data_IF_269760201904
#
_entry.id   IF_269760201904
#
_cell.length_a   1.000
_cell.length_b   1.000
_cell.length_c   1.000
_cell.angle_alpha   90.00
_cell.angle_beta   90.00
_cell.angle_gamma   90.00
#
_symmetry.space_group_name_H-M   'P 1'
#
loop_
_entity.id
_entity.type
_entity.pdbx_description
1 polymer ?
#
# COMPACT_ATOMS: atom_id res chain seq x y z
N UNK A 1 -19.34 0.48 -5.59
CA UNK A 1 -18.78 2.03 -7.30
C UNK A 1 -19.13 0.89 -8.31
N UNK A 2 -19.23 1.35 -9.68
CA UNK A 2 -19.50 0.53 -10.50
C UNK A 2 -18.14 1.31 -11.35
N UNK A 3 -17.19 0.27 -12.39
CA UNK A 3 -15.99 0.66 -12.55
C UNK A 3 -16.15 1.66 -14.20
N UNK A 4 -17.41 1.44 -14.86
CA UNK A 4 -17.86 2.40 -15.90
C UNK A 4 -18.11 4.14 -15.26
N UNK A 5 -18.41 3.97 -14.22
CA UNK A 5 -19.00 5.40 -13.38
C UNK A 5 -17.03 6.10 -13.23
N UNK A 6 -16.14 5.43 -12.68
CA UNK A 6 -15.01 6.00 -12.79
C UNK A 6 -14.27 5.92 -13.88
N UNK A 7 -14.33 4.71 -15.02
CA UNK A 7 -13.59 5.10 -15.97
C UNK A 7 -14.15 6.26 -16.86
N UNK A 8 -15.36 6.82 -16.83
CA UNK A 8 -15.73 8.06 -17.40
C UNK A 8 -15.35 9.19 -16.60
N UNK A 9 -15.05 9.03 -15.17
CA UNK A 9 -14.84 10.25 -14.85
C UNK A 9 -13.45 10.26 -14.68
N UNK A 10 -12.77 9.52 -14.74
CA UNK A 10 -10.80 9.56 -15.25
C UNK A 10 -10.75 9.56 -16.82
N UNK A 11 -11.45 9.22 -17.34
CA UNK A 11 -11.45 10.10 -19.12
C UNK A 11 -11.44 11.36 -18.88
N UNK A 12 -12.36 12.10 -18.78
CA UNK A 12 -12.57 13.36 -18.61
C UNK A 12 -12.27 14.47 -17.52
N UNK A 13 -11.54 13.43 -16.56
CA UNK A 13 -10.38 14.76 -15.64
C UNK A 13 -9.10 15.02 -15.84
N UNK A 14 -8.60 15.98 -15.02
CA UNK A 14 -7.20 16.52 -15.25
C UNK A 14 -6.55 15.46 -15.60
N UNK A 15 -5.53 15.34 -16.33
CA UNK A 15 -4.38 14.54 -16.48
C UNK A 15 -3.21 14.82 -15.81
N UNK A 16 -3.11 16.33 -15.20
CA UNK A 16 -1.85 16.50 -14.51
C UNK A 16 -1.48 15.79 -13.29
N UNK A 17 -0.19 15.40 -13.29
CA UNK A 17 0.62 14.93 -12.51
C UNK A 17 -0.01 15.38 -11.12
N UNK A 18 -0.03 16.57 -11.02
CA UNK A 18 0.22 17.29 -9.36
C UNK A 18 -1.39 17.56 -9.13
N UNK A 19 -2.33 16.98 -9.86
CA UNK A 19 -3.78 16.50 -9.26
C UNK A 19 -3.37 15.49 -8.47
N UNK A 20 -3.57 15.88 -6.63
CA UNK A 20 -3.63 14.61 -5.76
C UNK A 20 -4.68 14.33 -5.35
N UNK A 21 -5.24 13.40 -6.71
CA UNK A 21 -6.60 12.81 -6.77
C UNK A 21 -6.18 11.49 -5.56
N UNK A 22 -7.50 11.37 -4.67
CA UNK A 22 -7.50 10.70 -3.82
C UNK A 22 -8.87 9.46 -4.28
N UNK A 23 -9.08 8.64 -4.23
CA UNK A 23 -10.36 7.79 -4.54
C UNK A 23 -10.84 6.96 -3.21
N UNK A 24 -11.52 7.62 -2.54
CA UNK A 24 -12.56 6.88 -1.10
C UNK A 24 -13.48 6.08 -1.79
N UNK A 25 -12.94 4.75 -1.50
CA UNK A 25 -13.58 3.28 -1.45
C UNK A 25 -14.32 2.53 -0.08
N UNK A 26 -15.28 1.86 0.06
CA UNK A 26 -15.99 1.64 1.41
C UNK A 26 -15.22 0.15 1.08
N UNK A 27 -14.31 -1.23 0.47
CA UNK A 27 -13.85 -1.79 1.02
C UNK A 27 -12.25 -2.44 -0.25
N UNK A 28 -11.78 -3.31 0.09
CA UNK A 28 -10.68 -3.84 -0.84
C UNK A 28 -10.72 -4.23 -1.94
N UNK A 29 -12.19 -5.29 -2.14
CA UNK A 29 -12.74 -5.54 -3.05
C UNK A 29 -13.23 -3.89 -4.44
N UNK A 30 -13.49 -2.94 -3.62
CA UNK A 30 -13.53 -1.68 -4.70
C UNK A 30 -12.56 -0.98 -4.89
N UNK A 31 -11.54 -1.00 -3.41
CA UNK A 31 -10.19 -0.62 -4.16
C UNK A 31 -9.73 -1.37 -5.07
N UNK A 32 -9.48 -2.83 -5.29
CA UNK A 32 -9.05 -2.84 -6.30
C UNK A 32 -9.85 -3.06 -7.83
N UNK A 33 -10.79 -2.89 -7.80
CA UNK A 33 -11.41 -2.23 -8.85
C UNK A 33 -11.39 -0.89 -9.51
N UNK A 34 -11.11 -0.17 -8.79
CA UNK A 34 -10.63 1.12 -8.70
C UNK A 34 -9.60 0.72 -9.55
N UNK A 35 -8.38 0.73 -8.79
CA UNK A 35 -6.80 0.42 -9.46
C UNK A 35 -6.69 -0.43 -10.74
N UNK A 36 -7.69 -1.40 -10.88
CA UNK A 36 -7.84 -2.25 -12.07
C UNK A 36 -8.38 -1.01 -13.33
N UNK A 37 -8.85 -0.96 -12.69
CA UNK A 37 -9.57 0.85 -13.80
C UNK A 37 -9.01 2.23 -14.48
N UNK A 38 -8.25 2.51 -12.86
CA UNK A 38 -6.79 3.45 -13.39
C UNK A 38 -6.10 3.31 -13.79
N UNK A 39 -5.35 2.03 -13.95
CA UNK A 39 -4.45 1.05 -14.57
C UNK A 39 -5.04 0.86 -15.96
N UNK A 40 -6.13 0.66 -16.56
CA UNK A 40 -6.61 0.51 -17.90
C UNK A 40 -6.12 2.03 -18.61
N UNK A 41 -6.11 3.55 -17.66
CA UNK A 41 -5.93 4.51 -18.48
C UNK A 41 -4.75 4.97 -17.84
N UNK A 42 -3.62 4.63 -17.78
CA UNK A 42 -2.20 4.66 -17.44
C UNK A 42 -2.24 5.18 -16.32
N UNK A 43 -2.51 5.37 -15.26
CA UNK A 43 -2.38 5.78 -13.93
C UNK A 43 -2.12 4.88 -13.12
N UNK A 44 -0.62 4.76 -12.14
CA UNK A 44 -0.14 3.94 -11.32
C UNK A 44 -1.04 4.07 -9.99
N UNK A 45 -1.74 3.05 -9.43
CA UNK A 45 -2.47 3.02 -8.49
C UNK A 45 -2.00 2.90 -6.91
N UNK A 46 -1.71 3.87 -5.96
CA UNK A 46 -1.30 3.23 -4.89
C UNK A 46 -2.53 2.99 -3.85
N UNK A 47 -2.72 1.72 -2.90
CA UNK A 47 -4.01 1.25 -2.61
C UNK A 47 -3.38 1.30 -1.10
N UNK A 48 -4.05 2.39 -0.14
CA UNK A 48 -4.39 2.33 0.98
C UNK A 48 -4.65 1.16 2.25
N UNK A 49 -4.32 0.31 3.32
CA UNK A 49 -4.51 -0.74 3.49
C UNK A 49 -5.97 -0.52 4.46
N UNK A 50 -7.20 -1.20 4.67
CA UNK A 50 -8.59 -1.04 5.53
C UNK A 50 -8.21 -1.17 6.90
N UNK A 51 -7.72 -0.01 7.62
CA UNK A 51 -7.27 0.44 8.65
C UNK A 51 -8.82 0.27 9.68
N UNK A 52 -9.05 -0.69 9.91
CA UNK A 52 -10.35 -1.07 10.77
C UNK A 52 -9.92 -0.63 12.63
N UNK A 53 -9.76 0.42 12.54
CA UNK A 53 -9.00 1.11 14.09
C UNK A 53 -10.48 1.72 14.42
N UNK A 54 -9.95 2.06 15.89
CA UNK A 54 -11.09 2.62 17.19
C UNK A 54 -10.20 3.29 17.99
N UNK A 55 -10.22 4.69 17.41
CA UNK A 55 -9.60 5.67 18.33
C UNK A 55 -9.04 4.95 19.84
N UNK A 56 -7.62 5.29 19.84
CA UNK A 56 -6.77 4.74 21.18
C UNK A 56 -6.67 3.10 21.09
N UNK A 57 -6.85 2.42 20.10
CA UNK A 57 -5.90 1.24 19.12
C UNK A 57 -4.89 1.12 19.38
N UNK A 58 -4.22 -0.29 20.31
CA UNK A 58 -2.74 -0.20 20.06
C UNK A 58 -2.53 -0.69 18.63
N UNK A 59 -1.52 -0.20 18.33
CA UNK A 59 -1.26 -0.17 16.90
C UNK A 59 -0.33 -1.54 16.47
N UNK A 60 0.08 -2.08 17.49
CA UNK A 60 0.93 -3.08 17.10
C UNK A 60 0.26 -4.23 16.92
N UNK A 61 -1.10 -4.61 17.38
CA UNK A 61 -2.08 -5.54 16.30
C UNK A 61 -2.64 -5.13 15.01
N UNK A 62 -1.80 -4.38 14.73
CA UNK A 62 -2.15 -4.19 13.07
C UNK A 62 -0.49 -3.22 11.79
N UNK A 63 0.31 -3.82 12.93
CA UNK A 63 1.41 -3.68 12.20
C UNK A 63 1.56 -4.06 10.67
N UNK A 64 0.79 -4.94 10.41
CA UNK A 64 1.76 -5.62 9.28
C UNK A 64 0.67 -4.01 7.83
N UNK A 65 -1.04 -4.02 8.34
CA UNK A 65 -1.48 -2.76 7.79
C UNK A 65 -0.86 -1.21 7.98
N UNK A 66 -0.11 -1.32 9.10
CA UNK A 66 0.83 -0.04 9.01
C UNK A 66 2.03 -0.22 8.15
N UNK A 67 2.81 -1.46 7.95
CA UNK A 67 3.39 -1.40 6.99
C UNK A 67 3.03 -0.97 5.53
N UNK A 68 1.66 -1.82 5.21
CA UNK A 68 1.53 -1.49 3.82
C UNK A 68 1.09 -0.25 3.73
N UNK A 69 0.40 0.42 4.67
CA UNK A 69 0.32 2.34 4.65
C UNK A 69 1.81 3.16 4.37
N UNK A 70 2.67 3.05 4.96
CA UNK A 70 3.90 3.41 4.91
C UNK A 70 4.17 3.21 2.93
N UNK A 71 4.06 1.52 3.30
CA UNK A 71 4.98 0.95 1.61
C UNK A 71 4.28 1.61 0.75
N UNK A 72 3.25 2.13 0.80
CA UNK A 72 2.12 2.17 -0.42
C UNK A 72 1.85 3.77 -0.47
N UNK A 73 2.18 4.54 0.86
CA UNK A 73 2.23 6.16 0.66
C UNK A 73 3.55 6.57 0.56
N UNK A 74 4.89 5.68 0.77
CA UNK A 74 6.04 6.13 0.04
C UNK A 74 6.05 6.05 -1.44
N UNK A 75 5.86 4.65 -1.84
CA UNK A 75 5.79 4.67 -3.53
C UNK A 75 4.85 5.58 -4.19
N UNK A 76 3.77 6.33 -3.60
CA UNK A 76 2.89 7.47 -4.27
C UNK A 76 4.13 8.33 -3.78
N UNK A 77 4.42 8.90 -3.00
CA UNK A 77 5.16 10.03 -3.03
C UNK A 77 6.23 10.34 -4.11
N UNK A 78 7.17 8.92 -4.13
CA UNK A 78 8.33 9.12 -4.68
C UNK A 78 7.75 8.89 -6.23
N UNK A 79 6.98 8.18 -6.58
CA UNK A 79 6.37 8.22 -8.35
C UNK A 79 6.42 9.15 -8.64
N UNK A 80 6.90 9.03 -9.95
CA UNK A 80 6.99 10.64 -11.23
C UNK A 80 6.18 9.69 -12.11
N UNK A 81 5.00 8.59 -11.99
CA UNK A 81 3.73 8.62 -12.98
C UNK A 81 3.16 9.08 -12.64
N UNK A 82 2.05 9.25 -13.38
CA UNK A 82 0.74 9.89 -13.46
C UNK A 82 -0.10 8.62 -12.30
N UNK A 83 0.08 8.99 -11.18
CA UNK A 83 -0.39 8.81 -9.54
C UNK A 83 -1.80 9.03 -9.34
N UNK A 84 -2.36 7.67 -8.94
CA UNK A 84 -3.46 7.78 -7.91
C UNK A 84 -3.47 7.53 -6.39
N UNK A 85 -3.99 7.98 -5.79
CA UNK A 85 -4.40 7.96 -4.50
C UNK A 85 -5.94 6.59 -3.97
N UNK A 86 -5.84 5.95 -3.44
CA UNK A 86 -7.11 4.66 -3.29
C UNK A 86 -7.16 4.48 -1.77
N UNK A 87 -7.73 4.69 -1.24
CA UNK A 87 -8.38 4.39 0.33
C UNK A 87 -9.53 4.04 0.69
N UNK A 88 -9.40 2.77 1.54
CA UNK A 88 -10.94 2.47 2.27
C UNK A 88 -11.35 4.08 3.50
N UNK A 89 -12.61 4.25 3.59
CA UNK A 89 -13.25 5.47 4.40
C UNK A 89 -12.07 5.47 5.66
N UNK A 90 -12.53 4.15 6.30
CA UNK A 90 -11.73 3.87 7.68
C UNK A 90 -10.22 4.38 7.29
N UNK A 91 -9.52 3.97 6.72
CA UNK A 91 -7.66 4.76 6.96
C UNK A 91 -7.74 6.35 6.83
N UNK A 92 -9.12 6.64 6.50
CA UNK A 92 -9.27 8.38 6.34
C UNK A 92 -9.62 9.25 7.63
N UNK A 93 -9.92 7.97 8.40
CA UNK A 93 -10.23 8.99 9.69
C UNK A 93 -9.21 9.13 11.13
N UNK A 94 -7.91 8.85 10.56
CA UNK A 94 -6.84 9.53 10.90
C UNK A 94 -6.01 10.40 10.51
N UNK A 95 -5.44 11.17 10.67
CA UNK A 95 -4.47 12.22 10.28
C UNK A 95 -3.27 10.98 9.52
N UNK A 96 -2.74 11.13 8.18
CA UNK A 96 -1.68 10.46 7.72
C UNK A 96 -0.53 10.96 7.44
N UNK A 97 0.44 10.66 7.49
CA UNK A 97 2.37 11.13 7.56
C UNK A 97 1.99 11.78 6.23
N UNK A 98 2.91 13.19 6.30
CA UNK A 98 3.05 14.07 5.33
C UNK A 98 3.76 13.73 4.52
N UNK A 99 3.78 14.21 2.98
CA UNK A 99 4.67 13.89 2.04
C UNK A 99 6.63 13.90 2.47
N UNK A 100 7.05 15.22 3.26
CA UNK A 100 8.29 15.17 3.09
C UNK A 100 8.61 14.31 4.71
N UNK A 101 7.92 13.14 4.91
CA UNK A 101 8.75 12.09 5.90
C UNK A 101 8.50 10.61 5.05
N UNK A 102 8.99 10.73 3.47
CA UNK A 102 9.21 9.96 3.10
C UNK A 102 10.28 9.65 2.49
N UNK A 103 11.21 9.72 2.74
CA UNK A 103 12.88 9.85 1.87
C UNK A 103 13.14 8.61 1.90
N UNK A 104 14.03 8.65 0.99
CA UNK A 104 14.85 7.05 0.67
C UNK A 104 16.23 7.69 0.99
N UNK A 105 16.89 6.61 1.32
CA UNK A 105 18.16 6.23 1.37
C UNK A 105 18.90 4.97 0.15
N UNK A 106 19.93 5.14 -0.52
CA UNK A 106 20.16 4.30 -1.15
C UNK A 106 21.78 4.47 -0.54
N UNK A 107 22.17 2.68 -0.53
CA UNK A 107 23.36 2.88 -0.04
C UNK A 107 23.91 1.45 -1.40
N UNK A 108 24.81 2.07 -2.17
CA UNK A 108 25.54 1.82 -3.21
C UNK A 108 26.88 0.77 -3.05
N UNK A 109 27.13 -0.35 -3.50
CA UNK A 109 28.63 -0.46 -3.53
C UNK A 109 29.80 0.68 -4.00
N UNK A 110 30.75 0.46 -2.87
CA UNK A 110 31.94 1.66 -3.15
C UNK A 110 31.55 2.51 -2.66
N UNK A 111 30.10 2.91 -1.88
CA UNK A 111 29.87 3.63 -1.60
C UNK A 111 30.30 4.27 -0.08
N UNK A 112 31.02 5.21 0.75
CA UNK A 112 31.06 5.45 2.31
C UNK A 112 30.24 5.50 2.89
N UNK A 113 30.36 5.10 3.79
CA UNK A 113 29.31 5.32 5.27
C UNK A 113 29.33 5.56 6.50
N UNK A 114 29.01 6.56 7.27
CA UNK A 114 29.11 6.87 8.30
C UNK A 114 28.26 5.87 9.30
N UNK A 115 28.50 4.89 9.66
CA UNK A 115 27.75 4.24 10.75
C UNK A 115 27.28 4.86 11.69
N UNK A 116 27.72 5.54 12.70
CA UNK A 116 27.02 5.63 13.63
C UNK A 116 25.69 6.83 13.19
N UNK A 117 25.98 7.91 12.22
CA UNK A 117 24.56 8.52 11.61
C UNK A 117 23.98 7.24 10.87
N UNK A 118 24.10 6.39 10.07
CA UNK A 118 23.12 5.34 9.71
C UNK A 118 22.32 4.56 10.72
N UNK A 119 23.10 4.34 11.96
CA UNK A 119 22.12 3.77 13.44
C UNK A 119 21.20 4.75 14.01
N UNK A 120 21.42 5.96 13.67
CA UNK A 120 20.85 6.91 14.61
C UNK A 120 19.78 6.95 13.72
N UNK A 121 20.34 7.19 12.35
CA UNK A 121 18.92 7.55 11.23
C UNK A 121 17.75 6.69 11.07
N UNK A 122 18.07 4.98 11.19
CA UNK A 122 17.47 4.10 11.29
C UNK A 122 16.77 3.63 12.22
N UNK A 123 17.04 3.78 13.51
CA UNK A 123 16.78 4.48 14.86
C UNK A 123 14.85 5.06 14.66
N UNK A 124 15.61 6.59 14.31
CA UNK A 124 14.73 7.05 14.31
C UNK A 124 13.29 7.01 13.35
N UNK A 125 13.60 6.32 12.19
CA UNK A 125 12.94 5.63 10.95
C UNK A 125 11.91 4.88 11.65
N UNK A 126 12.17 4.12 13.00
CA UNK A 126 11.47 3.15 13.06
C UNK A 126 11.68 1.57 13.50
N UNK A 127 13.30 1.56 12.70
CA UNK A 127 13.64 0.12 12.37
C UNK A 127 14.17 -0.20 13.83
N UNK A 128 13.90 -1.57 13.94
CA UNK A 128 14.23 -2.48 15.07
C UNK A 128 15.81 -2.90 15.49
N UNK A 129 16.72 -2.67 15.91
CA UNK A 129 18.15 -2.98 16.30
C UNK A 129 18.12 -4.55 16.74
N UNK A 130 17.88 -5.50 16.08
CA UNK A 130 18.10 -7.13 16.73
C UNK A 130 19.58 -7.71 16.47
N UNK A 131 19.88 -8.84 16.93
CA UNK A 131 20.88 -10.03 16.54
C UNK A 131 20.97 -10.45 15.50
N UNK A 132 19.40 -10.81 15.24
CA UNK A 132 19.44 -11.77 14.15
C UNK A 132 18.18 -11.43 13.08
N UNK A 133 18.30 -10.65 12.53
CA UNK A 133 17.24 -10.24 11.45
C UNK A 133 16.36 -11.78 10.18
N UNK A 134 15.12 -11.02 10.67
CA UNK A 134 13.85 -12.53 10.54
C UNK A 134 12.76 -11.49 10.14
N UNK A 135 13.37 -10.32 10.51
CA UNK A 135 11.03 -9.52 9.40
C UNK A 135 11.80 -8.03 9.68
N UNK A 136 10.34 -7.88 8.41
CA UNK A 136 10.54 -6.25 8.07
C UNK A 136 10.78 -5.64 8.92
N UNK A 137 11.59 -4.49 9.02
CA UNK A 137 11.88 -3.27 9.50
C UNK A 137 12.96 -3.61 10.74
N UNK A 138 13.49 -4.35 11.10
CA UNK A 138 14.40 -4.82 11.40
C UNK A 138 15.66 -4.53 10.99
N UNK A 139 17.24 -4.49 11.60
CA UNK A 139 18.26 -4.37 11.09
C UNK A 139 19.62 -4.82 11.84
N UNK A 140 20.46 -5.53 11.61
CA UNK A 140 21.49 -6.15 13.21
C UNK A 140 22.64 -5.61 12.18
N UNK A 141 23.85 -4.69 13.06
CA UNK A 141 25.18 -4.27 12.53
C UNK A 141 25.96 -5.44 13.97
N UNK A 142 26.82 -6.21 12.90
CA UNK A 142 27.64 -6.75 13.73
C UNK A 142 28.76 -6.33 13.09
N UNK A 143 29.94 -6.10 13.60
CA UNK A 143 31.23 -5.50 13.67
C UNK A 143 30.91 -5.00 11.87
N UNK A 144 31.69 -5.37 10.77
CA UNK A 144 31.66 -5.08 9.74
C UNK A 144 30.64 -5.26 8.84
N UNK A 145 29.25 -5.67 8.97
CA UNK A 145 28.14 -6.54 8.53
C UNK A 145 26.66 -5.85 8.76
N UNK A 146 25.78 -5.18 8.01
CA UNK A 146 24.91 -5.26 7.97
C UNK A 146 24.11 -5.98 7.93
N UNK A 147 23.07 -6.41 8.42
CA UNK A 147 21.91 -7.23 7.82
C UNK A 147 20.45 -6.43 7.75
N UNK A 148 19.84 -6.24 6.67
CA UNK A 148 18.98 -5.18 6.79
C UNK A 148 17.40 -6.10 6.03
N UNK A 149 16.18 -5.79 6.59
CA UNK A 149 15.57 -5.84 6.08
C UNK A 149 14.17 -4.57 5.81
N UNK A 150 13.99 -3.96 4.45
CA UNK A 150 13.66 -2.52 4.65
C UNK A 150 11.91 -2.92 4.12
N UNK A 151 10.66 -2.06 4.58
CA UNK A 151 9.80 -2.28 3.92
C UNK A 151 9.63 -2.58 2.29
N UNK A 152 10.23 -1.53 2.18
CA UNK A 152 10.32 -1.41 0.55
C UNK A 152 10.81 -2.62 -0.32
N UNK A 153 11.71 -3.47 0.17
CA UNK A 153 12.24 -4.60 -0.42
C UNK A 153 11.78 -6.06 -0.27
N UNK A 154 11.80 -6.95 -1.36
CA UNK A 154 11.02 -8.25 -1.30
C UNK A 154 11.72 -9.13 -0.31
N UNK A 155 12.95 -8.82 -0.55
CA UNK A 155 14.21 -9.92 0.01
C UNK A 155 14.75 -8.92 1.19
N UNK A 156 15.80 -9.52 1.94
CA UNK A 156 16.99 -9.33 2.77
C UNK A 156 18.14 -9.13 2.64
N UNK A 157 18.53 -7.41 2.98
CA UNK A 157 19.84 -7.82 2.47
C UNK A 157 21.46 -7.70 3.38
N UNK A 158 22.34 -8.47 2.90
CA UNK A 158 23.61 -8.59 3.67
C UNK A 158 24.65 -7.18 3.43
N UNK A 159 25.28 -6.66 3.67
CA UNK A 159 25.82 -5.71 3.75
C UNK A 159 27.47 -5.84 4.19
N UNK A 160 28.58 -5.93 3.32
CA UNK A 160 29.98 -6.53 3.99
C UNK A 160 30.48 -4.88 4.06
N UNK A 161 31.28 -4.39 4.84
CA UNK A 161 32.20 -3.06 5.19
C UNK A 161 33.73 -3.34 5.22
N UNK A 162 34.45 -2.47 4.71
CA UNK A 162 35.70 -2.53 5.06
C UNK A 162 35.90 -1.47 5.33
N UNK A 163 36.04 -0.58 6.55
CA UNK A 163 36.42 -0.05 7.48
C UNK A 163 35.19 1.09 7.01
N UNK A 164 34.83 1.91 6.44
CA UNK A 164 33.47 2.89 6.58
C UNK A 164 32.78 2.62 4.77
N UNK A 165 33.58 1.59 3.88
CA UNK A 165 33.23 1.53 2.50
C UNK A 165 32.54 0.07 2.71
N UNK A 166 31.86 0.24 1.53
CA UNK A 166 30.71 -0.81 1.30
C UNK A 166 31.30 -1.47 0.45
N UNK A 167 31.76 -2.73 0.81
CA UNK A 167 32.30 -3.74 -0.16
C UNK A 167 31.24 -4.43 -0.84
N UNK A 168 30.29 -5.12 -0.33
CA UNK A 168 29.23 -6.02 -1.21
C UNK A 168 28.11 -6.32 -0.10
N UNK A 169 27.07 -6.06 -1.28
CA UNK A 169 25.62 -6.06 -0.96
C UNK A 169 25.13 -7.25 -1.53
N UNK A 170 24.39 -8.41 -0.93
CA UNK A 170 23.81 -9.43 -1.19
C UNK A 170 22.57 -9.71 -0.84
N UNK A 171 21.88 -9.83 -1.73
CA UNK A 171 20.74 -10.95 -0.51
C UNK A 171 20.87 -12.20 0.50
N UNK A 172 19.94 -11.90 1.24
CA UNK A 172 20.49 -13.15 2.30
C UNK A 172 19.03 -13.83 2.89
N UNK A 173 18.78 -15.12 2.81
CA UNK A 173 17.64 -15.78 3.06
C UNK A 173 17.48 -15.62 4.96
N UNK A 174 16.64 -15.10 5.06
CA UNK A 174 16.17 -14.75 6.68
C UNK A 174 16.08 -16.20 7.44
N UNK A 175 15.74 -17.12 6.85
CA UNK A 175 15.51 -18.21 7.39
C UNK A 175 16.87 -19.19 7.89
N UNK A 176 17.92 -19.15 6.53
CA UNK A 176 19.38 -20.16 6.58
C UNK A 176 20.35 -19.07 6.77
N UNK A 177 19.71 -17.57 6.99
CA UNK A 177 20.67 -16.81 7.85
C UNK A 177 22.54 -16.88 6.64
N UNK A 178 21.99 -17.37 5.35
CA UNK A 178 23.37 -17.13 4.38
C UNK A 178 23.27 -16.37 3.28
N UNK A 179 23.97 -15.62 2.89
CA UNK A 179 23.97 -15.20 1.57
C UNK A 179 23.74 -15.78 0.32
N UNK A 180 22.73 -14.99 -0.54
CA UNK A 180 23.59 -15.68 -2.46
C UNK A 180 24.39 -15.40 -2.75
N UNK A 181 24.75 -16.14 -3.58
CA UNK A 181 26.28 -16.02 -4.19
C UNK A 181 26.43 -14.49 -5.14
N UNK A 182 25.05 -14.08 -5.47
CA UNK A 182 25.04 -12.63 -6.58
C UNK A 182 25.06 -11.84 -5.77
N UNK A 183 25.93 -10.71 -6.02
CA UNK A 183 26.28 -9.43 -5.69
C UNK A 183 25.64 -8.48 -6.54
N UNK A 184 24.61 -7.18 -5.78
CA UNK A 184 23.96 -6.37 -6.34
C UNK A 184 24.51 -5.30 -6.25
N UNK A 185 24.23 -4.77 -7.16
CA UNK A 185 24.93 -2.79 -7.11
C UNK A 185 24.58 -2.02 -5.86
N UNK A 186 23.25 -2.01 -5.60
CA UNK A 186 22.73 -1.16 -5.04
C UNK A 186 21.37 -1.62 -3.79
N UNK A 187 20.95 -0.76 -3.26
CA UNK A 187 19.77 -1.13 -2.04
C UNK A 187 18.84 0.35 -1.68
N UNK A 188 17.58 0.11 -1.79
CA UNK A 188 16.82 1.32 -0.87
C UNK A 188 16.59 0.69 0.16
N UNK A 189 16.61 1.84 1.55
CA UNK A 189 15.95 2.14 2.29
C UNK A 189 14.54 2.84 2.58
N UNK A 190 13.79 2.75 3.04
CA UNK A 190 12.62 3.49 3.25
C UNK A 190 12.51 3.62 4.56
N UNK A 191 11.54 4.42 5.24
CA UNK A 191 11.71 4.25 6.59
C UNK A 191 10.10 3.21 7.26
N UNK A 192 10.33 2.79 7.84
CA UNK A 192 9.59 1.97 8.41
C UNK A 192 8.29 2.70 9.15
N UNK A 193 8.15 3.68 9.70
CA UNK A 193 7.39 4.78 10.32
C UNK A 193 7.41 6.35 9.52
N UNK A 194 8.16 6.91 9.83
CA UNK A 194 8.30 8.42 9.44
C UNK A 194 10.07 8.61 8.81
N UNK A 195 10.12 8.92 8.25
CA UNK A 195 11.42 9.61 7.74
C UNK A 195 12.02 10.59 9.14
N UNK A 196 12.07 10.79 10.05
CA UNK A 196 12.43 11.51 11.19
C UNK A 196 13.67 12.06 11.58
N UNK A 197 14.14 13.12 11.34
CA UNK A 197 14.88 13.62 11.98
C UNK A 197 15.27 13.35 14.06
N UNK A 198 16.64 13.70 14.37
CA UNK A 198 16.95 13.07 16.06
C UNK A 198 15.81 14.26 17.09
N UNK A 199 15.28 15.35 16.17
CA UNK A 199 14.57 16.42 16.81
C UNK A 199 13.29 16.07 17.17
N UNK A 200 12.83 15.81 15.65
CA UNK A 200 11.29 15.70 15.22
C UNK A 200 11.39 14.08 15.99
N UNK A 201 11.84 13.20 15.78
CA UNK A 201 11.30 11.81 16.77
C UNK A 201 11.37 11.89 18.15
N UNK A 202 12.15 13.11 18.91
CA UNK A 202 12.22 13.27 20.35
C UNK A 202 11.14 13.80 20.76
N UNK A 203 10.50 14.74 19.81
CA UNK A 203 9.10 15.75 19.90
C UNK A 203 7.78 14.07 20.05
N UNK A 204 8.35 13.69 19.00
CA UNK A 204 6.99 12.89 18.89
C UNK A 204 6.87 12.01 19.74
N UNK A 205 7.96 10.69 20.27
CA UNK A 205 8.15 9.81 21.17
C UNK A 205 7.46 11.06 22.96
N UNK A 206 7.91 12.22 22.60
CA UNK A 206 7.64 13.06 24.01
C UNK A 206 5.98 12.68 24.17
N UNK A 207 5.52 13.42 23.11
CA UNK A 207 3.81 13.28 22.99
C UNK A 207 3.34 11.83 22.98
N UNK A 208 3.81 10.58 22.86
CA UNK A 208 3.22 9.45 23.22
C UNK A 208 3.24 8.99 24.77
N UNK A 209 4.71 9.19 25.21
CA UNK A 209 4.64 8.96 26.52
C UNK A 209 4.21 9.76 27.53
N UNK A 210 3.44 11.09 26.89
CA UNK A 210 2.80 11.61 27.44
C UNK A 210 1.35 11.35 27.28
N UNK A 211 1.20 10.96 26.72
CA UNK A 211 -0.14 9.99 25.96
C UNK A 211 -1.52 10.26 27.57
N UNK A 212 -2.44 10.34 27.15
CA UNK A 212 -3.87 10.24 28.31
C UNK A 212 -4.42 9.19 27.59
N UNK A 213 -4.11 8.21 26.90
CA UNK A 213 -4.95 7.35 26.49
C UNK A 213 -4.55 6.14 27.11
N UNK A 214 -5.50 4.51 27.06
CA UNK A 214 -5.58 3.52 28.28
C UNK A 214 -5.03 2.80 27.66
N UNK A 215 -3.13 2.75 27.34
CA UNK A 215 -2.51 1.32 26.96
C UNK A 215 -1.16 0.72 27.70
N UNK A 216 -1.28 -0.31 27.77
CA UNK A 216 -0.38 -0.69 28.49
C UNK A 216 1.08 -0.65 28.48
N UNK A 217 1.81 -0.02 26.85
CA UNK A 217 3.09 0.21 26.28
C UNK A 217 2.31 1.44 25.33
N UNK A 218 3.38 2.62 26.24
CA UNK A 218 3.12 3.76 25.59
C UNK A 218 4.20 4.48 24.89
N UNK A 219 4.78 3.67 23.42
CA UNK A 219 5.57 3.91 22.81
C UNK A 219 5.11 4.28 21.33
N UNK A 220 5.53 4.50 20.39
CA UNK A 220 5.62 4.96 18.93
C UNK A 220 5.06 3.47 18.44
N UNK A 221 5.26 2.68 18.61
CA UNK A 221 4.95 1.02 17.98
C UNK A 221 3.35 0.99 18.28
N UNK A 222 2.95 1.28 19.40
CA UNK A 222 1.67 1.32 20.33
C UNK A 222 0.85 2.65 19.77
N UNK A 223 0.94 3.51 20.07
CA UNK A 223 0.51 4.84 19.62
C UNK A 223 0.96 6.13 19.27
N UNK A 224 2.04 6.01 18.14
CA UNK A 224 2.66 6.87 17.53
C UNK A 224 1.66 7.34 16.58
N UNK A 225 0.71 6.97 15.73
CA UNK A 225 0.27 7.60 14.63
C UNK A 225 -1.34 7.88 15.15
N UNK A 226 -1.54 7.75 16.55
CA UNK A 226 -2.74 9.26 17.20
C UNK A 226 -1.84 10.83 17.29
N UNK A 227 -0.82 10.33 17.42
CA UNK A 227 -0.01 11.44 17.82
C UNK A 227 0.97 12.26 16.91
N UNK A 228 0.05 12.26 15.65
CA UNK A 228 1.17 12.55 14.52
C UNK A 228 1.55 14.04 14.33
N UNK A 229 0.45 14.97 15.12
CA UNK A 229 0.06 16.26 14.75
C UNK A 229 0.61 17.08 13.52
N UNK A 230 1.84 17.91 13.79
CA UNK A 230 2.27 18.37 12.79
C UNK A 230 2.83 17.51 11.81
N UNK A 231 2.86 16.04 12.25
CA UNK A 231 4.21 15.63 11.30
C UNK A 231 2.80 14.82 10.39
N UNK A 232 1.81 14.28 10.88
CA UNK A 232 0.25 14.18 10.40
C UNK A 232 -0.76 15.38 8.96
N UNK A 233 -1.41 15.17 8.15
CA UNK A 233 -2.06 15.68 7.39
C UNK A 233 -3.73 15.11 6.97
N UNK A 234 -4.54 16.06 7.24
CA UNK A 234 -5.80 15.53 6.82
C UNK A 234 -5.89 15.70 4.90
N UNK A 235 -5.98 14.55 4.89
CA UNK A 235 -5.86 13.83 3.20
C UNK A 235 -7.27 14.27 2.92
N UNK A 236 -8.10 14.00 3.10
CA UNK A 236 -9.75 14.39 3.10
C UNK A 236 -9.91 16.08 2.35
N UNK A 237 -8.95 16.70 3.18
CA UNK A 237 -8.61 18.18 2.86
C UNK A 237 -7.56 18.53 1.86
N UNK A 238 -6.59 17.83 2.18
CA UNK A 238 -5.45 18.20 1.44
C UNK A 238 -4.97 17.45 0.39
N UNK A 239 -6.02 16.76 -0.56
CA UNK A 239 -6.21 16.01 -1.41
C UNK A 239 -7.65 16.59 -2.56
N UNK A 240 -7.39 16.00 -3.72
CA UNK A 240 -8.32 16.23 -4.43
C UNK A 240 -9.22 15.05 -4.15
N UNK A 241 -10.02 14.83 -2.96
CA UNK A 241 -10.98 13.82 -2.54
C UNK A 241 -12.31 13.99 -3.15
N UNK A 242 -12.82 12.31 -4.08
CA UNK A 242 -13.50 12.13 -4.41
C UNK A 242 -14.58 10.91 -3.81
N UNK A 243 -15.59 10.67 -3.55
CA UNK A 243 -16.22 9.56 -2.98
C UNK A 243 -16.57 8.72 -4.18
N UNK A 244 -16.56 7.14 -4.43
CA UNK A 244 -16.68 5.94 -5.19
C UNK A 244 -18.02 6.00 -5.28
N UNK A 245 -18.80 5.90 -3.60
CA UNK A 245 -20.01 5.80 -4.11
C UNK A 245 -20.63 6.75 -2.59
N UNK A 246 -22.01 7.18 -2.98
CA UNK A 246 -22.30 7.27 -1.06
C UNK A 246 -21.98 6.76 1.07
N UNK A 247 -21.40 7.44 1.13
CA UNK A 247 -20.95 6.89 2.02
C UNK A 247 -21.45 7.32 3.58
N UNK A 248 -22.35 8.02 3.67
CA UNK A 248 -23.21 8.83 4.74
C UNK A 248 -23.77 8.24 5.61
N UNK A 249 -23.96 6.88 5.62
CA UNK A 249 -24.45 5.95 6.32
C UNK A 249 -23.56 5.23 7.45
N UNK A 250 -22.23 4.79 6.72
CA UNK A 250 -21.43 4.64 7.25
C UNK A 250 -20.65 5.73 7.99
N UNK A 251 -20.33 6.90 7.84
CA UNK A 251 -19.97 8.15 8.44
C UNK A 251 -20.74 8.11 9.76
N UNK A 252 -21.85 8.10 9.47
CA UNK A 252 -23.35 8.02 10.80
C UNK A 252 -22.93 6.97 11.74
N UNK A 253 -22.82 6.21 11.34
CA UNK A 253 -22.53 4.62 12.23
C UNK A 253 -21.51 5.04 13.21
N UNK A 254 -19.89 5.39 12.44
CA UNK A 254 -18.43 5.49 12.81
C UNK A 254 -18.60 6.63 14.14
N UNK A 255 -19.10 7.80 13.48
CA UNK A 255 -18.88 8.99 14.62
C UNK A 255 -20.09 8.80 15.86
N UNK A 256 -21.27 7.76 15.27
CA UNK A 256 -22.04 7.73 17.00
C UNK A 256 -21.34 6.88 17.60
N UNK A 257 -20.33 5.64 17.14
CA UNK A 257 -19.94 4.71 18.01
C UNK A 257 -18.37 5.08 18.83
N UNK A 258 -17.98 6.20 17.29
CA UNK A 258 -16.62 6.10 18.09
C UNK A 258 -16.11 8.07 17.94
N UNK A 259 -14.79 7.98 18.12
CA UNK A 259 -14.68 9.41 18.07
C UNK A 259 -13.34 9.63 17.28
N UNK A 260 -13.02 9.68 15.56
CA UNK A 260 -12.00 9.63 15.04
C UNK A 260 -11.06 11.18 15.21
N UNK A 261 -10.19 11.46 14.52
CA UNK A 261 -9.22 12.48 14.91
C UNK A 261 -9.55 13.07 13.52
N UNK A 262 -9.96 12.76 12.71
CA UNK A 262 -10.40 13.54 11.52
C UNK A 262 -12.05 14.17 11.50
N UNK A 263 -12.72 15.37 11.15
CA UNK A 263 -13.54 15.94 11.44
C UNK A 263 -15.12 15.01 10.83
N UNK A 264 -15.83 14.71 10.95
CA UNK A 264 -17.45 14.39 10.07
C UNK A 264 -17.15 15.13 9.14
N UNK A 265 -17.36 16.80 8.93
CA UNK A 265 -17.84 17.68 8.14
C UNK A 265 -16.55 17.72 7.02
N UNK A 266 -15.46 17.03 6.96
CA UNK A 266 -14.82 17.32 6.21
C UNK A 266 -14.85 16.17 5.12
N UNK A 267 -15.73 14.93 5.41
CA UNK A 267 -16.05 14.49 4.57
C UNK A 267 -17.37 14.90 3.75
N UNK A 268 -17.82 16.36 3.41
CA UNK A 268 -19.01 16.85 2.78
C UNK A 268 -17.96 16.76 1.37
N UNK A 269 -17.99 15.17 0.52
CA UNK A 269 -17.01 15.36 -0.70
C UNK A 269 -17.79 15.19 -1.82
N UNK A 270 -17.79 15.50 -3.23
CA UNK A 270 -18.20 14.99 -4.41
C UNK A 270 -18.52 13.50 -4.01
N UNK A 271 -19.29 12.93 -5.06
CA UNK A 271 -19.40 11.64 -5.69
C UNK A 271 -19.12 11.66 -6.63
N UNK A 272 -18.32 10.06 -7.49
CA UNK A 272 -17.88 10.67 -8.73
C UNK A 272 -19.41 9.66 -9.41
N UNK A 273 -19.54 10.82 -10.81
CA UNK A 273 -20.96 11.10 -11.03
C UNK A 273 -21.41 9.89 -12.19
N UNK A 274 -22.31 9.50 -11.93
CA UNK A 274 -23.28 7.93 -13.24
C UNK A 274 -22.79 8.53 -14.40
N UNK A 275 -21.96 7.25 -14.83
CA UNK A 275 -21.63 6.94 -15.95
C UNK A 275 -22.24 7.26 -17.50
N UNK A 276 -22.44 7.90 -18.44
CA UNK A 276 -23.50 8.03 -19.62
C UNK A 276 -23.43 7.27 -20.64
N UNK A 277 -22.44 7.01 -21.16
CA UNK A 277 -21.68 6.41 -22.31
C UNK A 277 -21.49 4.96 -22.15
N UNK A 278 -20.86 4.47 -21.18
CA UNK A 278 -20.11 3.14 -20.95
C UNK A 278 -21.18 2.54 -19.83
N UNK A 279 -21.33 1.24 -19.91
CA UNK A 279 -22.15 0.39 -18.81
C UNK A 279 -21.07 -0.84 -18.45
N UNK A 280 -21.05 -1.48 -17.62
CA UNK A 280 -20.38 -2.56 -16.63
C UNK A 280 -21.19 -3.55 -17.73
N UNK A 281 -20.58 -4.89 -17.96
CA UNK A 281 -20.28 -6.08 -18.70
C UNK A 281 -20.17 -7.04 -18.02
N UNK A 282 -21.01 -7.86 -17.99
CA UNK A 282 -20.94 -9.11 -16.91
C UNK A 282 -20.52 -10.42 -18.75
N UNK A 283 -19.39 -10.45 -18.72
CA UNK A 283 -18.76 -11.32 -19.64
C UNK A 283 -18.64 -13.22 -19.25
N UNK A 284 -19.36 -13.74 -19.86
CA UNK A 284 -19.55 -15.20 -19.13
C UNK A 284 -18.66 -16.22 -20.43
N UNK A 285 -19.16 -15.19 -21.55
CA UNK A 285 -18.77 -16.23 -23.04
C UNK A 285 -17.93 -14.60 -23.61
N UNK A 286 -16.96 -14.42 -24.09
CA UNK A 286 -16.11 -12.93 -24.33
C UNK A 286 -16.15 -13.54 -26.15
N UNK A 287 -16.03 -14.60 -26.39
CA UNK A 287 -16.17 -14.50 -27.96
C UNK A 287 -17.69 -14.56 -28.75
N UNK A 288 -18.97 -14.41 -27.98
CA UNK A 288 -19.97 -14.53 -27.84
C UNK A 288 -20.34 -13.34 -28.19
N UNK A 289 -19.49 -12.30 -27.07
CA UNK A 289 -19.76 -10.83 -26.76
C UNK A 289 -19.12 -9.89 -27.97
N UNK A 290 -17.71 -10.49 -28.44
CA UNK A 290 -17.20 -10.33 -29.83
C UNK A 290 -17.66 -10.15 -30.37
N UNK A 291 -18.21 -12.06 -31.19
CA UNK A 291 -18.96 -11.19 -32.29
C UNK A 291 -20.43 -10.52 -32.78
N UNK A 292 -20.81 -10.16 -31.32
CA UNK A 292 -22.40 -9.81 -31.22
C UNK A 292 -22.49 -8.02 -31.35
N UNK A 293 -20.68 -7.52 -31.49
CA UNK A 293 -20.21 -6.56 -31.21
C UNK A 293 -19.31 -6.02 -32.24
N UNK A 294 -18.86 -7.06 -33.32
CA UNK A 294 -18.57 -6.70 -34.21
C UNK A 294 -17.85 -5.64 -35.58
N UNK A 295 -18.92 -4.66 -35.12
CA UNK A 295 -18.98 -3.73 -35.46
C UNK A 295 -18.54 -2.32 -34.80
N UNK A 296 -18.07 -2.34 -33.31
CA UNK A 296 -18.02 -1.66 -32.48
C UNK A 296 -16.49 -2.11 -32.42
N UNK A 297 -15.07 -0.82 -31.75
CA UNK A 297 -13.60 -1.06 -30.82
C UNK A 297 -14.18 -1.90 -30.37
N UNK A 298 -13.19 -3.23 -30.70
CA UNK A 298 -13.04 -4.04 -29.07
C UNK A 298 -11.62 -4.15 -28.65
N UNK A 299 -11.19 -3.25 -27.35
CA UNK A 299 -10.09 -3.45 -26.12
C UNK A 299 -9.99 -4.97 -25.65
N UNK A 300 -8.77 -5.81 -25.93
CA UNK A 300 -9.01 -6.70 -25.38
C UNK A 300 -7.70 -6.92 -24.26
N UNK A 301 -8.25 -6.87 -22.93
CA UNK A 301 -7.28 -7.04 -22.11
C UNK A 301 -7.03 -8.48 -21.66
N UNK A 302 -5.12 -8.72 -21.17
CA UNK A 302 -4.75 -9.84 -21.19
C UNK A 302 -3.47 -9.92 -20.07
N UNK A 303 -3.00 -10.62 -19.34
CA UNK A 303 -2.00 -10.54 -18.88
C UNK A 303 -1.08 -10.68 -19.21
N UNK A 304 -0.55 -11.52 -20.65
CA UNK A 304 -0.16 -11.43 -21.52
C UNK A 304 -0.65 -12.03 -22.64
N UNK A 305 0.71 -12.24 -24.10
CA UNK A 305 -0.34 -12.11 -25.13
C UNK A 305 -0.61 -13.98 -25.15
N UNK A 306 0.16 -14.97 -24.30
CA UNK A 306 0.04 -16.68 -24.60
C UNK A 306 -1.68 -16.40 -24.60
N UNK A 307 -2.31 -15.85 -23.50
CA UNK A 307 -3.72 -16.01 -23.20
C UNK A 307 -4.97 -15.62 -24.25
N UNK A 308 -4.49 -14.29 -25.17
CA UNK A 308 -4.77 -13.69 -26.76
C UNK A 308 -4.41 -14.96 -27.54
N UNK A 309 -3.65 -15.91 -27.70
CA UNK A 309 -3.17 -16.51 -28.61
C UNK A 309 -3.98 -18.06 -28.23
N UNK A 310 -4.33 -18.06 -27.20
CA UNK A 310 -5.30 -19.61 -26.55
C UNK A 310 -6.56 -19.24 -26.49
N UNK A 311 -6.99 -17.85 -26.86
CA UNK A 311 -8.18 -17.54 -27.21
C UNK A 311 -9.01 -17.73 -28.49
N UNK A 312 -9.23 -18.62 -29.30
CA UNK A 312 -10.09 -19.30 -30.37
C UNK A 312 -10.76 -17.42 -30.93
N UNK A 313 -10.37 -16.37 -31.18
CA UNK A 313 -10.05 -14.88 -31.59
C UNK A 313 -9.14 -14.51 -33.20
N UNK A 314 -9.93 -15.29 -33.71
CA UNK A 314 -9.27 -15.51 -34.88
C UNK A 314 -9.40 -14.33 -35.89
N UNK A 315 -9.82 -13.10 -35.77
CA UNK A 315 -9.77 -11.78 -36.79
C UNK A 315 -9.33 -10.50 -36.12
N UNK A 316 -8.07 -10.20 -36.07
CA UNK A 316 -7.38 -8.97 -35.66
C UNK A 316 -7.83 -7.32 -36.42
N UNK A 317 -8.42 -7.27 -37.30
CA UNK A 317 -9.03 -6.51 -37.78
C UNK A 317 -9.54 -4.88 -37.33
N UNK A 318 -10.18 -5.15 -36.16
CA UNK A 318 -10.73 -4.02 -35.64
C UNK A 318 -10.58 -4.41 -33.95
N UNK A 319 -9.47 -4.78 -33.45
CA UNK A 319 -8.96 -5.55 -32.24
C UNK A 319 -7.70 -4.57 -31.85
N UNK A 320 -7.87 -4.06 -30.26
CA UNK A 320 -6.69 -3.30 -30.12
C UNK A 320 -6.55 -4.40 -28.45
N UNK A 321 -5.25 -4.75 -28.67
CA UNK A 321 -5.03 -5.09 -27.34
C UNK A 321 -3.90 -4.94 -26.35
N UNK A 322 -4.34 -4.94 -25.34
CA UNK A 322 -3.86 -4.38 -23.37
C UNK A 322 -3.25 -5.36 -22.62
N UNK A 323 -2.16 -5.73 -22.86
CA UNK A 323 -1.42 -6.49 -21.83
C UNK A 323 -0.95 -5.75 -20.33
N UNK A 324 -1.86 -6.31 -19.64
CA UNK A 324 -2.57 -5.65 -17.93
C UNK A 324 -2.82 -6.83 -17.35
N UNK A 325 -2.49 -7.32 -16.17
CA UNK A 325 -2.79 -8.05 -15.81
C UNK A 325 -4.18 -7.52 -14.32
N UNK A 326 -5.12 -6.66 -15.69
CA UNK A 326 -6.07 -6.30 -14.78
C UNK A 326 -7.71 -6.48 -15.63
N UNK A 327 -8.58 -6.69 -14.60
CA UNK A 327 -10.06 -6.90 -15.05
C UNK A 327 -11.11 -6.10 -15.01
N UNK A 328 -11.32 -5.33 -16.42
CA UNK A 328 -12.27 -4.06 -16.87
C UNK A 328 -13.22 -4.89 -17.92
N UNK A 329 -14.62 -5.10 -17.53
CA UNK A 329 -15.32 -5.10 -18.59
C UNK A 329 -16.57 -3.90 -18.90
N UNK A 330 -16.27 -3.53 -20.05
CA UNK A 330 -17.10 -2.16 -20.35
C UNK A 330 -18.01 -2.22 -21.55
N UNK A 331 -18.96 -1.48 -22.01
CA UNK A 331 -19.94 -1.56 -23.26
C UNK A 331 -20.24 -0.11 -23.42
N UNK A 332 -19.72 0.47 -24.67
CA UNK A 332 -20.65 1.89 -24.89
C UNK A 332 -21.24 1.47 -26.43
N UNK A 333 -21.76 2.37 -27.12
CA UNK A 333 -22.33 2.16 -28.23
C UNK A 333 -21.49 2.29 -29.66
N UNK A 334 -20.11 2.36 -29.21
CA UNK A 334 -19.03 2.48 -30.06
C UNK A 334 -17.69 1.69 -29.85
N UNK A 335 -17.75 1.49 -28.30
CA UNK A 335 -16.86 0.58 -28.08
C UNK A 335 -17.10 -0.64 -27.06
N UNK A 336 -15.99 -1.74 -26.84
CA UNK A 336 -16.18 -2.91 -26.03
C UNK A 336 -15.09 -3.17 -25.31
N UNK A 337 -14.99 -2.97 -24.07
CA UNK A 337 -13.78 -3.38 -23.76
C UNK A 337 -13.89 -4.73 -22.71
N UNK A 338 -13.00 -5.63 -22.79
CA UNK A 338 -13.11 -7.25 -22.60
C UNK A 338 -11.80 -7.48 -21.58
N UNK A 339 -11.75 -7.86 -20.60
CA UNK A 339 -10.80 -8.48 -19.84
C UNK A 339 -11.07 -10.28 -20.08
N UNK A 340 -9.69 -10.74 -20.32
CA UNK A 340 -9.79 -12.38 -20.95
C UNK A 340 -9.05 -13.15 -19.05
N UNK A 341 -8.81 -12.05 -18.39
CA UNK A 341 -8.09 -12.04 -17.04
C UNK A 341 -9.15 -13.00 -16.04
N UNK A 342 -8.38 -13.77 -15.28
CA UNK A 342 -9.56 -14.26 -14.06
C UNK A 342 -9.55 -13.95 -13.06
N UNK A 343 -10.22 -13.58 -11.77
CA UNK A 343 -9.68 -13.23 -10.64
C UNK A 343 -8.93 -14.06 -9.88
N UNK A 344 -7.80 -13.56 -9.35
CA UNK A 344 -6.58 -14.17 -8.94
C UNK A 344 -7.49 -14.43 -7.68
N UNK A 345 -7.33 -15.55 -6.70
CA UNK A 345 -7.84 -16.21 -5.34
C UNK A 345 -6.74 -15.66 -4.39
N UNK A 346 -6.88 -14.22 -4.08
CA UNK A 346 -5.41 -14.08 -3.00
C UNK A 346 -5.75 -15.41 -2.14
N UNK A 347 -4.42 -15.85 -1.71
CA UNK A 347 -4.32 -16.92 -0.58
C UNK A 347 -4.95 -16.35 0.91
N UNK A 348 -5.94 -16.40 1.76
CA UNK A 348 -5.82 -15.92 2.94
C UNK A 348 -4.39 -16.53 2.91
N UNK A 349 -3.98 -15.60 3.61
CA UNK A 349 -2.72 -15.68 4.65
C UNK A 349 -3.91 -16.10 6.21
N UNK A 350 -3.21 -17.43 6.72
CA UNK A 350 -3.89 -17.89 8.01
C UNK A 350 -3.29 -17.35 8.92
N UNK A 351 -4.15 -16.10 9.12
CA UNK A 351 -3.39 -15.71 10.77
C UNK A 351 -2.80 -16.73 11.15
N UNK A 352 -2.02 -16.69 11.76
CA UNK A 352 -1.53 -18.11 13.54
C UNK A 352 -3.11 -17.49 14.12
N UNK A 353 -4.13 -18.87 14.64
CA UNK A 353 -4.93 -18.45 15.17
C UNK A 353 -3.57 -19.28 16.53
N UNK A 354 -3.06 -18.81 17.52
CA UNK A 354 -2.78 -19.04 18.83
C UNK A 354 -4.39 -19.94 19.12
N UNK A 355 -4.96 -20.90 18.68
CA UNK A 355 -5.81 -21.63 19.71
C UNK A 355 -5.90 -21.91 21.09
N UNK A 356 -6.24 -20.98 21.84
CA UNK A 356 -5.89 -20.64 23.56
C UNK A 356 -6.73 -22.04 23.80
N UNK A 357 -7.57 -22.54 23.29
CA UNK A 357 -8.56 -23.76 23.19
C UNK A 357 -7.95 -24.64 23.67
N UNK A 358 -6.75 -25.06 22.80
CA UNK A 358 -5.45 -25.93 23.24
C UNK A 358 -4.48 -26.01 24.45
N UNK A 359 -4.61 -25.60 25.54
CA UNK A 359 -4.13 -25.45 26.97
C UNK A 359 -4.96 -26.46 27.86
N UNK A 360 -4.39 -27.36 27.93
CA UNK A 360 -5.34 -28.28 29.22
C UNK A 360 -4.90 -28.39 30.07
N UNK A 361 -5.56 -27.94 31.15
CA UNK A 361 -5.26 -27.93 33.00
C UNK A 361 -4.50 -28.96 33.10
N UNK A 362 -3.26 -28.14 33.04
CA UNK A 362 -1.60 -28.58 33.91
C UNK A 362 -1.12 -28.35 32.73
N UNK A 363 -1.10 -27.24 31.51
CA UNK A 363 0.08 -26.92 31.03
C UNK A 363 0.88 -25.73 31.06
N UNK A 364 1.94 -25.59 31.37
CA UNK A 364 2.47 -24.54 31.96
C UNK A 364 3.34 -23.58 30.80
N UNK A 365 2.79 -22.21 30.87
CA UNK A 365 3.62 -20.97 30.11
C UNK A 365 4.89 -21.11 30.47
N UNK A 366 6.03 -21.26 29.66
CA UNK A 366 7.58 -20.47 29.70
C UNK A 366 7.97 -19.39 29.17
N UNK A 367 8.19 -18.49 30.45
CA UNK A 367 8.28 -17.30 29.86
C UNK A 367 9.97 -17.37 29.62
N UNK A 368 10.90 -17.55 28.47
CA UNK A 368 12.05 -17.06 28.67
C UNK A 368 12.81 -15.48 29.24
N UNK A 369 13.12 -15.67 29.70
CA UNK A 369 13.81 -14.43 30.13
C UNK A 369 14.54 -13.39 29.28
#
# INVERSE_FOLDING_TARGET
MKQNELYEYLLNGDTSSNNKLLLICKNDKEAQKTADTATLLNYQPFILPDLRLSHGDDLRSFQVEMYELIEALHGYFNSKKKRVLIAPLRTLLMPLPKEEFFPTINLEFASTINLKELKDKLYCWGYHSVDIVTQKGEVSFRGDIIDIFSLGGEEAYRLSLFDEDIESIRVFSIDTQKSEQEEIESIAIIPTQLGLNQEQYKAWRQRVELSSLDSFVKDIDSLGFWYLNELGDNYVTSFNAIFLASMHEELEEIYSLDKPLIYQEDFNLPIVPKAKRFRELEVINPNAVIKSNSHKKITLIAKNESIIRGSELHSFENMEFVYKDIIVNLISDDEVIISLNKPIKRKKVKKASIILDELKLGDHVVHEN
#
